data_IF_186900346984
#
_entry.id   IF_186900346984
#
_cell.length_a   1.000
_cell.length_b   1.000
_cell.length_c   1.000
_cell.angle_alpha   90.00
_cell.angle_beta   90.00
_cell.angle_gamma   90.00
#
_symmetry.space_group_name_H-M   'P 1'
#
loop_
_entity.id
_entity.type
_entity.pdbx_description
1 polymer ?
#
# COMPACT_ATOMS: atom_id res chain seq x y z
N UNK A 1 -16.76 18.00 -27.12
CA UNK A 1 -16.67 16.87 -28.36
C UNK A 1 -16.28 15.64 -27.95
N UNK A 2 -17.23 14.29 -28.05
CA UNK A 2 -16.23 12.98 -27.40
C UNK A 2 -14.93 12.79 -28.38
N UNK A 3 -14.03 12.74 -27.52
CA UNK A 3 -12.59 12.28 -27.99
C UNK A 3 -13.25 10.53 -28.95
N UNK A 4 -12.46 10.68 -30.36
CA UNK A 4 -12.40 9.54 -31.03
C UNK A 4 -11.61 8.33 -30.20
N UNK A 5 -12.40 7.69 -29.36
CA UNK A 5 -11.53 7.07 -28.54
C UNK A 5 -11.85 5.41 -29.45
N UNK A 6 -10.47 4.94 -29.08
CA UNK A 6 -10.65 3.59 -29.75
C UNK A 6 -11.37 2.30 -29.40
N UNK A 7 -11.82 1.40 -30.02
CA UNK A 7 -12.55 0.51 -30.24
C UNK A 7 -11.93 -0.32 -28.70
N UNK A 8 -10.94 -0.47 -28.70
CA UNK A 8 -9.94 -1.55 -27.75
C UNK A 8 -8.57 -0.55 -27.28
N UNK A 9 -8.08 -1.14 -26.13
CA UNK A 9 -7.20 -0.74 -25.46
C UNK A 9 -6.62 -1.37 -24.88
N UNK A 10 -5.10 -1.47 -24.09
CA UNK A 10 -4.56 -2.55 -23.55
C UNK A 10 -5.08 -2.82 -21.83
N UNK A 11 -4.68 -3.68 -21.54
CA UNK A 11 -5.00 -3.96 -19.73
C UNK A 11 -4.20 -5.27 -19.67
N UNK A 12 -3.35 -5.39 -18.46
CA UNK A 12 -2.42 -6.15 -17.78
C UNK A 12 -2.92 -7.33 -17.83
N UNK A 13 -3.14 -8.60 -17.53
CA UNK A 13 -3.15 -9.42 -16.69
C UNK A 13 -2.04 -10.66 -16.32
N UNK A 14 -3.03 -11.08 -15.31
CA UNK A 14 -2.14 -11.93 -14.37
C UNK A 14 -2.96 -13.45 -13.82
N UNK A 15 -2.37 -14.12 -15.09
CA UNK A 15 -3.38 -15.83 -14.73
C UNK A 15 -2.48 -16.54 -13.86
N UNK A 16 -2.80 -17.37 -13.19
CA UNK A 16 -2.27 -18.83 -11.94
C UNK A 16 -2.90 -19.81 -13.01
N UNK A 17 -2.44 -20.63 -13.51
CA UNK A 17 -3.31 -21.45 -14.28
C UNK A 17 -3.15 -22.81 -13.07
N UNK A 18 -3.77 -24.02 -13.26
CA UNK A 18 -4.04 -25.40 -12.46
C UNK A 18 -2.71 -25.85 -12.67
N UNK A 19 -2.39 -25.89 -13.56
CA UNK A 19 -1.11 -26.69 -14.04
C UNK A 19 0.20 -26.06 -13.61
N UNK A 20 0.00 -24.81 -12.53
CA UNK A 20 1.23 -24.49 -11.88
C UNK A 20 1.93 -23.32 -12.54
N UNK A 21 1.56 -22.79 -13.13
CA UNK A 21 2.15 -21.54 -14.23
C UNK A 21 1.62 -20.30 -13.70
N UNK A 22 2.03 -19.09 -13.37
CA UNK A 22 2.07 -17.90 -13.53
C UNK A 22 2.75 -17.47 -15.48
N UNK A 23 1.29 -16.52 -15.75
CA UNK A 23 1.24 -15.79 -16.89
C UNK A 23 0.70 -14.61 -16.75
N UNK A 24 1.90 -13.64 -17.32
CA UNK A 24 1.50 -12.05 -17.28
C UNK A 24 1.43 -11.83 -18.83
N UNK A 25 0.53 -10.92 -19.20
CA UNK A 25 0.27 -10.92 -20.41
C UNK A 25 -0.80 -9.57 -20.90
N UNK A 26 -0.09 -8.53 -21.81
CA UNK A 26 -1.05 -7.42 -22.28
C UNK A 26 -2.53 -8.31 -23.40
N UNK A 27 -3.57 -7.84 -22.60
CA UNK A 27 -4.34 -8.25 -23.41
C UNK A 27 -5.41 -6.65 -24.07
N UNK A 28 -5.56 -7.09 -25.32
CA UNK A 28 -6.39 -6.21 -25.97
C UNK A 28 -7.93 -6.27 -25.50
N UNK A 29 -8.96 -5.00 -24.77
CA UNK A 29 -9.94 -5.38 -24.10
C UNK A 29 -10.74 -3.93 -24.73
N UNK A 30 -12.01 -4.21 -25.00
CA UNK A 30 -12.80 -3.15 -25.73
C UNK A 30 -12.64 -1.76 -24.55
N UNK A 31 -12.99 -0.49 -25.52
CA UNK A 31 -13.23 0.69 -24.29
C UNK A 31 -14.22 0.86 -23.72
N UNK A 32 -14.12 0.75 -22.54
CA UNK A 32 -15.74 0.86 -21.75
C UNK A 32 -16.73 1.82 -22.35
N UNK A 33 -17.72 1.83 -22.54
CA UNK A 33 -18.61 3.26 -22.53
C UNK A 33 -19.06 3.21 -21.14
N UNK A 34 -18.85 4.14 -20.65
CA UNK A 34 -19.10 4.48 -19.35
C UNK A 34 -20.84 4.75 -19.36
N UNK A 35 -21.46 4.18 -18.15
CA UNK A 35 -22.51 4.10 -17.67
C UNK A 35 -23.12 5.52 -17.03
N UNK A 36 -24.42 5.43 -16.19
CA UNK A 36 -24.69 7.11 -16.64
C UNK A 36 -24.16 7.93 -15.19
N UNK A 37 -23.73 7.10 -14.89
CA UNK A 37 -23.10 7.94 -13.43
C UNK A 37 -21.41 7.21 -13.26
N UNK A 38 -21.00 7.09 -14.56
CA UNK A 38 -19.82 6.56 -14.38
C UNK A 38 -19.07 7.43 -15.44
N UNK A 39 -17.23 7.47 -15.60
CA UNK A 39 -16.68 8.42 -16.21
C UNK A 39 -15.79 7.58 -16.42
N UNK A 40 -15.24 7.87 -18.08
CA UNK A 40 -13.53 6.92 -18.73
C UNK A 40 -13.18 7.77 -18.31
N UNK A 41 -11.98 7.31 -17.66
CA UNK A 41 -10.58 7.91 -17.59
C UNK A 41 -9.61 6.73 -18.30
N UNK A 42 -8.79 8.04 -18.73
CA UNK A 42 -7.37 7.43 -19.78
C UNK A 42 -6.26 7.81 -18.59
N UNK A 43 -5.73 6.74 -18.07
CA UNK A 43 -4.90 6.10 -16.90
C UNK A 43 -3.78 6.51 -17.63
N UNK A 44 -3.22 7.14 -16.88
CA UNK A 44 -1.87 8.38 -16.97
C UNK A 44 -0.64 7.41 -16.58
N UNK A 45 -0.81 7.86 -15.13
CA UNK A 45 -0.15 6.81 -13.73
C UNK A 45 -0.63 6.07 -13.02
N UNK A 46 0.16 5.03 -12.83
CA UNK A 46 -0.73 3.79 -11.68
C UNK A 46 0.63 3.37 -10.59
N UNK A 47 0.69 3.23 -9.55
CA UNK A 47 1.89 2.71 -8.73
C UNK A 47 2.20 1.61 -9.04
N UNK A 48 3.05 0.74 -9.09
CA UNK A 48 3.44 -0.38 -8.34
C UNK A 48 3.67 -0.26 -6.56
N UNK A 49 1.89 -1.17 -5.76
CA UNK A 49 2.33 -0.99 -4.42
C UNK A 49 2.85 -2.90 -4.39
N UNK A 50 3.25 -2.83 -3.38
CA UNK A 50 3.23 -4.31 -2.58
C UNK A 50 2.11 -5.32 -2.45
N UNK A 51 0.65 -4.80 -2.54
CA UNK A 51 -0.28 -5.15 -2.60
C UNK A 51 -0.80 -5.08 -4.16
N UNK A 52 -0.57 -4.62 -4.90
CA UNK A 52 -0.28 -5.41 -6.72
C UNK A 52 0.69 -6.40 -6.40
N UNK A 53 1.19 -6.62 -6.06
CA UNK A 53 2.37 -7.49 -6.34
C UNK A 53 1.73 -9.26 -5.64
N UNK A 54 0.95 -8.95 -4.91
CA UNK A 54 0.26 -9.95 -4.70
C UNK A 54 -1.28 -10.92 -5.37
N UNK A 55 -1.35 -10.00 -6.37
CA UNK A 55 -2.12 -10.26 -6.99
C UNK A 55 -1.56 -10.63 -8.27
N UNK A 56 -0.60 -9.64 -8.93
CA UNK A 56 0.57 -10.13 -10.49
C UNK A 56 1.36 -11.10 -9.99
N UNK A 57 1.98 -10.96 -9.23
CA UNK A 57 2.86 -12.47 -8.73
C UNK A 57 2.93 -13.69 -8.41
N UNK A 58 1.53 -13.51 -7.66
CA UNK A 58 1.16 -15.14 -7.06
C UNK A 58 1.25 -15.74 -6.50
N UNK A 59 2.85 -15.42 -5.55
CA UNK A 59 3.78 -16.40 -5.19
C UNK A 59 4.37 -17.27 -6.53
N UNK A 60 4.41 -17.14 -7.44
CA UNK A 60 5.47 -17.20 -8.52
C UNK A 60 6.77 -17.26 -8.51
N UNK A 61 7.63 -17.88 -8.36
CA UNK A 61 9.00 -18.08 -8.46
C UNK A 61 9.47 -17.20 -9.62
N UNK A 62 9.45 -16.17 -9.50
CA UNK A 62 9.98 -15.00 -10.40
C UNK A 62 11.35 -15.00 -10.77
N UNK A 63 12.28 -15.59 -10.36
CA UNK A 63 14.07 -15.73 -10.28
C UNK A 63 14.11 -16.71 -11.75
N UNK A 64 12.81 -17.54 -11.83
CA UNK A 64 12.93 -18.65 -12.74
C UNK A 64 11.53 -18.11 -14.18
N UNK A 65 11.47 -16.79 -13.86
CA UNK A 65 10.84 -16.14 -14.97
C UNK A 65 11.60 -16.30 -16.40
N UNK A 66 11.17 -16.85 -17.34
CA UNK A 66 11.04 -16.57 -18.76
C UNK A 66 9.81 -15.83 -19.71
N UNK A 67 10.78 -14.63 -20.61
CA UNK A 67 9.67 -13.78 -21.37
C UNK A 67 9.82 -14.67 -22.96
N UNK A 68 8.55 -14.32 -23.24
CA UNK A 68 8.32 -14.60 -24.92
C UNK A 68 7.48 -13.48 -25.34
N UNK A 69 7.20 -13.60 -26.53
CA UNK A 69 6.23 -12.59 -27.03
C UNK A 69 7.07 -11.83 -28.20
N UNK A 70 5.92 -10.39 -28.35
CA UNK A 70 6.92 -9.60 -28.82
C UNK A 70 7.35 -8.61 -27.72
N UNK A 71 8.41 -7.24 -28.38
CA UNK A 71 8.63 -6.01 -27.18
C UNK A 71 7.32 -5.56 -26.63
N UNK A 72 6.63 -5.31 -28.06
CA UNK A 72 5.23 -4.22 -27.39
C UNK A 72 4.04 -5.42 -26.98
N UNK A 73 4.56 -6.75 -26.83
CA UNK A 73 3.34 -7.80 -26.40
C UNK A 73 4.12 -8.92 -25.57
N UNK A 74 4.78 -8.55 -24.68
CA UNK A 74 5.54 -9.27 -23.84
C UNK A 74 4.63 -10.37 -23.18
N UNK A 75 5.32 -11.72 -22.88
CA UNK A 75 4.64 -12.51 -22.11
C UNK A 75 5.52 -13.08 -21.21
N UNK A 76 5.47 -12.84 -19.82
CA UNK A 76 6.34 -13.44 -18.94
C UNK A 76 5.42 -14.86 -18.42
N UNK A 77 5.94 -16.25 -17.59
CA UNK A 77 5.64 -16.94 -16.98
C UNK A 77 6.63 -17.28 -16.42
N UNK A 78 6.27 -17.81 -15.50
CA UNK A 78 6.98 -18.15 -14.15
C UNK A 78 6.55 -19.57 -13.49
N UNK A 79 7.00 -20.75 -12.79
CA UNK A 79 6.41 -21.26 -12.00
C UNK A 79 6.08 -20.99 -10.78
N UNK A 80 4.87 -21.80 -10.15
CA UNK A 80 4.02 -21.47 -8.60
C UNK A 80 4.59 -22.73 -8.08
N UNK A 81 4.51 -22.83 -6.89
CA UNK A 81 4.79 -24.00 -6.09
C UNK A 81 3.42 -25.00 -5.25
N UNK A 82 3.09 -25.97 -5.30
CA UNK A 82 2.07 -26.57 -5.37
C UNK A 82 1.03 -25.81 -3.78
N UNK A 83 1.91 -25.64 -2.70
CA UNK A 83 1.59 -25.20 -1.48
C UNK A 83 0.82 -24.07 -1.65
N UNK A 84 1.55 -23.24 -2.84
CA UNK A 84 0.60 -21.76 -3.38
C UNK A 84 -0.57 -22.29 -4.11
N UNK A 85 -0.71 -22.89 -4.87
CA UNK A 85 -1.70 -23.75 -5.61
C UNK A 85 -2.82 -23.65 -4.86
N UNK A 86 -2.59 -24.60 -3.75
CA UNK A 86 -3.74 -25.20 -2.63
C UNK A 86 -4.44 -24.02 -2.18
N UNK A 87 -3.85 -22.69 -2.31
CA UNK A 87 -4.12 -21.39 -1.17
C UNK A 87 -4.87 -20.56 -2.15
N UNK A 88 -4.66 -20.82 -3.60
CA UNK A 88 -5.37 -19.72 -4.75
C UNK A 88 -6.05 -20.70 -5.58
N UNK A 89 -7.05 -21.72 -5.11
CA UNK A 89 -8.23 -21.95 -5.68
C UNK A 89 -9.40 -21.08 -6.37
N UNK A 90 -9.10 -19.83 -5.46
CA UNK A 90 -10.26 -18.89 -6.19
C UNK A 90 -10.09 -18.39 -7.57
N UNK A 91 -9.04 -18.12 -7.75
CA UNK A 91 -8.01 -17.77 -8.78
C UNK A 91 -7.39 -18.49 -9.93
N UNK A 92 -7.48 -19.95 -9.54
CA UNK A 92 -6.67 -20.55 -10.48
C UNK A 92 -7.95 -20.50 -11.71
N UNK A 93 -7.43 -20.43 -13.32
CA UNK A 93 -7.57 -20.45 -14.57
C UNK A 93 -8.72 -19.01 -15.02
N UNK A 94 -8.37 -18.12 -14.15
CA UNK A 94 -8.48 -16.67 -14.43
C UNK A 94 -7.83 -15.74 -14.56
N UNK A 95 -8.26 -15.32 -15.56
CA UNK A 95 -7.52 -14.00 -16.07
C UNK A 95 -7.75 -12.86 -15.73
N UNK A 96 -6.77 -12.39 -14.50
CA UNK A 96 -7.45 -11.40 -13.54
C UNK A 96 -6.87 -10.24 -13.85
N UNK A 97 -7.21 -8.92 -13.83
CA UNK A 97 -6.92 -7.66 -14.30
C UNK A 97 -6.09 -7.23 -12.82
N UNK A 98 -4.99 -6.13 -12.90
CA UNK A 98 -4.03 -6.04 -11.92
C UNK A 98 -4.18 -4.13 -11.72
N UNK A 99 -3.55 -3.44 -10.69
CA UNK A 99 -3.57 -2.87 -10.17
C UNK A 99 -4.18 -2.01 -9.46
N UNK A 100 -4.17 -1.10 -8.28
CA UNK A 100 -5.60 -1.13 -7.10
C UNK A 100 -5.58 0.33 -7.28
N UNK A 101 -5.23 1.08 -7.47
CA UNK A 101 -5.30 2.73 -8.20
C UNK A 101 -4.19 2.89 -9.24
N UNK A 102 -4.41 4.62 -9.25
CA UNK A 102 -4.02 5.18 -10.30
C UNK A 102 -4.66 6.52 -10.58
N UNK A 103 -4.41 7.16 -11.47
CA UNK A 103 -4.61 8.51 -12.07
C UNK A 103 -4.13 8.82 -13.35
N UNK A 104 -5.21 9.68 -13.81
CA UNK A 104 -5.67 10.12 -15.32
C UNK A 104 -6.45 11.15 -15.75
N UNK A 105 -7.04 11.62 -16.51
CA UNK A 105 -7.82 13.08 -17.37
C UNK A 105 -8.72 11.81 -17.39
N UNK A 106 -10.11 12.06 -17.57
CA UNK A 106 -11.36 12.13 -17.72
C UNK A 106 -11.71 12.48 -19.29
N UNK A 107 -11.87 11.32 -19.91
CA UNK A 107 -11.89 11.98 -21.20
C UNK A 107 -13.56 11.46 -21.79
N UNK A 108 -14.11 11.22 -21.12
CA UNK A 108 -15.93 10.68 -21.25
C UNK A 108 -16.29 10.65 -20.00
N UNK A 109 -17.74 10.57 -20.01
CA UNK A 109 -18.92 10.36 -19.19
C UNK A 109 -20.06 9.80 -19.45
N UNK A 110 -20.87 9.24 -18.69
CA UNK A 110 -22.10 9.21 -18.56
C UNK A 110 -23.19 10.39 -18.74
N UNK A 111 -24.16 10.45 -18.72
CA UNK A 111 -25.10 11.59 -18.77
C UNK A 111 -25.53 12.01 -17.29
N UNK A 112 -25.13 11.55 -16.29
CA UNK A 112 -25.47 12.15 -15.18
C UNK A 112 -24.38 14.05 -14.49
N UNK A 113 -25.52 14.52 -13.98
CA UNK A 113 -24.31 15.60 -13.04
C UNK A 113 -22.91 15.75 -12.71
N UNK A 114 -22.90 14.87 -12.05
CA UNK A 114 -21.57 14.79 -10.78
C UNK A 114 -20.84 13.81 -12.15
N UNK A 115 -20.79 13.04 -13.02
CA UNK A 115 -20.41 12.22 -14.19
C UNK A 115 -19.78 13.60 -15.10
N UNK A 116 -20.65 14.45 -15.86
CA UNK A 116 -20.61 15.29 -16.59
C UNK A 116 -19.84 16.52 -16.05
N UNK A 117 -19.72 16.77 -14.70
CA UNK A 117 -18.92 17.99 -14.19
C UNK A 117 -17.01 17.41 -14.66
N UNK A 118 -16.81 15.97 -14.30
CA UNK A 118 -15.55 15.37 -14.56
C UNK A 118 -14.29 15.62 -15.49
N UNK A 119 -15.49 15.64 -16.75
CA UNK A 119 -14.86 15.94 -18.17
C UNK A 119 -13.66 16.81 -18.00
N UNK A 120 -12.67 16.01 -18.64
CA UNK A 120 -11.33 16.64 -18.83
C UNK A 120 -10.53 17.28 -17.69
N UNK A 121 -11.53 16.76 -16.42
CA UNK A 121 -10.75 17.00 -14.89
C UNK A 121 -9.56 15.48 -14.68
N UNK A 122 -8.48 15.82 -14.11
CA UNK A 122 -7.88 14.85 -13.83
C UNK A 122 -8.06 14.68 -12.20
N UNK A 123 -8.06 12.92 -12.52
CA UNK A 123 -8.95 11.92 -10.94
C UNK A 123 -7.69 11.47 -10.99
N UNK A 124 -7.41 11.02 -9.30
CA UNK A 124 -6.70 9.71 -8.89
C UNK A 124 -7.91 8.75 -8.48
N UNK A 125 -8.07 7.42 -8.33
CA UNK A 125 -9.04 6.28 -8.47
C UNK A 125 -8.48 5.10 -7.79
N UNK A 126 -9.03 4.32 -6.67
CA UNK A 126 -8.53 3.41 -6.55
C UNK A 126 -9.92 2.35 -6.44
N UNK A 127 -9.92 1.99 -8.09
CA UNK A 127 -10.96 0.81 -8.10
C UNK A 127 -10.57 -0.56 -9.08
N UNK A 128 -9.39 -0.94 -8.76
CA UNK A 128 -9.03 -1.87 -9.30
C UNK A 128 -8.61 -2.05 -11.37
N UNK A 129 -8.03 -2.28 -11.58
CA UNK A 129 -7.67 -2.96 -12.93
C UNK A 129 -7.14 -1.27 -13.68
N UNK A 130 -6.15 -1.17 -12.77
CA UNK A 130 -5.64 0.67 -13.18
C UNK A 130 -4.49 0.33 -14.09
N UNK A 131 -4.02 -0.96 -14.13
CA UNK A 131 -2.77 -1.41 -15.24
C UNK A 131 -3.40 -1.68 -16.34
N UNK A 132 -4.36 -0.46 -16.93
CA UNK A 132 -5.36 -0.77 -18.04
C UNK A 132 -4.97 1.16 -18.45
N UNK A 133 -5.17 1.04 -20.05
CA UNK A 133 -5.02 2.52 -20.65
C UNK A 133 -6.59 3.18 -20.39
N UNK A 134 -7.54 2.38 -20.00
CA UNK A 134 -8.62 3.06 -19.63
C UNK A 134 -9.80 2.55 -18.77
N UNK A 135 -10.45 3.49 -18.05
CA UNK A 135 -10.97 2.74 -17.03
C UNK A 135 -12.57 3.03 -17.02
N UNK A 136 -13.65 2.37 -16.85
CA UNK A 136 -14.86 3.17 -16.60
C UNK A 136 -14.75 2.85 -14.90
N UNK A 137 -15.24 4.03 -14.43
CA UNK A 137 -15.00 4.23 -12.72
C UNK A 137 -16.48 4.73 -12.72
N UNK A 138 -17.33 4.32 -11.14
CA UNK A 138 -18.36 5.46 -11.16
C UNK A 138 -17.36 7.22 -10.07
N UNK A 139 -18.50 8.30 -10.83
CA UNK A 139 -18.12 9.30 -10.54
C UNK A 139 -17.66 10.06 -8.87
N UNK A 140 -18.28 8.74 -8.02
CA UNK A 140 -18.14 8.82 -6.80
C UNK A 140 -16.99 8.37 -5.86
N UNK A 141 -16.25 7.70 -7.00
CA UNK A 141 -15.13 6.99 -6.50
C UNK A 141 -13.75 7.73 -7.32
N UNK A 142 -13.88 8.78 -7.72
CA UNK A 142 -13.05 9.76 -8.37
C UNK A 142 -12.71 11.04 -7.55
N UNK A 143 -11.28 10.61 -6.93
CA UNK A 143 -11.08 11.84 -6.17
C UNK A 143 -10.50 12.82 -7.44
N UNK A 144 -10.76 13.90 -7.18
CA UNK A 144 -10.54 15.33 -7.83
C UNK A 144 -9.01 15.49 -7.46
N UNK A 145 -8.39 15.63 -8.60
CA UNK A 145 -6.88 16.29 -8.07
C UNK A 145 -6.80 17.87 -7.82
N UNK A 146 -5.89 18.48 -7.33
CA UNK A 146 -5.96 20.07 -7.45
C UNK A 146 -5.47 20.54 -8.09
N UNK A 147 -6.09 21.77 -8.92
CA UNK A 147 -5.12 22.55 -9.73
C UNK A 147 -4.04 22.55 -10.09
N UNK A 148 -3.23 21.92 -11.20
CA UNK A 148 -1.69 22.16 -11.55
C UNK A 148 -1.14 20.74 -11.14
N UNK A 149 -2.07 19.88 -10.28
CA UNK A 149 -1.55 18.34 -9.73
C UNK A 149 -1.33 17.80 -11.58
N UNK A 150 -0.39 16.91 -11.59
CA UNK A 150 -0.29 15.57 -12.73
C UNK A 150 -0.67 14.09 -12.40
N UNK A 151 -1.27 13.68 -13.25
CA UNK A 151 -1.28 12.23 -13.13
C UNK A 151 -0.20 11.60 -11.90
N UNK A 152 1.25 12.13 -12.44
CA UNK A 152 1.94 11.41 -11.37
C UNK A 152 2.08 11.82 -10.03
N UNK A 153 1.72 13.00 -9.61
CA UNK A 153 1.19 13.26 -8.19
C UNK A 153 0.04 12.86 -7.58
N UNK A 154 -0.84 12.35 -8.48
CA UNK A 154 -2.20 11.84 -7.78
C UNK A 154 -2.43 10.28 -7.71
N UNK A 155 -0.63 9.51 -8.32
CA UNK A 155 -1.27 7.83 -8.85
C UNK A 155 -0.74 7.41 -7.39
N UNK A 156 -0.03 7.78 -6.47
CA UNK A 156 -0.34 6.98 -5.02
C UNK A 156 -1.35 7.74 -3.85
N UNK A 157 -2.80 8.77 -4.81
CA UNK A 157 -3.51 9.00 -3.75
C UNK A 157 -4.22 8.48 -3.03
N UNK A 158 -4.42 7.27 -3.05
CA UNK A 158 -5.70 6.43 -1.96
C UNK A 158 -4.72 5.39 -1.55
N UNK A 159 -4.04 4.54 -1.59
CA UNK A 159 -3.53 3.14 -0.75
C UNK A 159 -2.54 3.60 0.44
N UNK A 160 -1.28 4.36 -0.20
CA UNK A 160 -1.06 4.98 1.17
C UNK A 160 -1.05 5.92 1.82
N UNK A 161 -1.70 7.12 1.48
CA UNK A 161 -2.18 7.80 2.22
C UNK A 161 -3.67 7.66 3.22
N UNK A 162 -4.75 6.94 2.65
CA UNK A 162 -5.53 6.29 3.37
C UNK A 162 -5.28 5.20 4.38
N UNK A 163 -4.08 4.87 3.80
CA UNK A 163 -3.70 3.57 5.20
C UNK A 163 -3.04 4.72 6.10
N UNK A 164 -1.77 5.33 5.80
CA UNK A 164 -1.39 6.61 7.12
C UNK A 164 -2.68 6.92 7.82
N UNK A 165 -3.38 7.61 7.12
CA UNK A 165 -5.06 8.43 8.12
C UNK A 165 -5.58 7.10 8.94
N UNK A 166 -5.58 6.12 8.21
CA UNK A 166 -6.37 4.81 8.56
C UNK A 166 -6.10 4.38 10.05
N UNK A 167 -4.13 4.76 10.25
CA UNK A 167 -3.66 4.09 11.18
C UNK A 167 -3.79 5.02 12.57
N UNK A 168 -3.62 5.92 12.07
CA UNK A 168 -3.67 7.19 13.43
C UNK A 168 -5.59 7.48 13.66
N UNK A 169 -6.43 6.93 12.74
CA UNK A 169 -7.97 7.52 13.08
C UNK A 169 -8.44 5.72 14.00
N UNK A 170 -7.54 4.61 13.80
CA UNK A 170 -7.55 3.49 14.32
C UNK A 170 -7.14 3.42 15.53
N UNK A 171 -6.08 4.47 15.68
CA UNK A 171 -5.54 4.73 17.15
C UNK A 171 -6.54 5.60 18.36
N UNK A 172 -6.94 6.31 17.54
CA UNK A 172 -7.94 7.17 18.30
C UNK A 172 -9.13 6.61 18.89
N UNK A 173 -9.50 5.35 18.01
CA UNK A 173 -10.64 4.99 18.24
C UNK A 173 -10.93 3.90 19.14
N UNK A 174 -9.40 3.17 19.02
CA UNK A 174 -9.06 2.41 20.34
C UNK A 174 -8.44 2.68 21.64
N UNK A 175 -8.47 4.19 21.60
CA UNK A 175 -7.77 4.56 22.93
C UNK A 175 -6.51 4.71 23.02
N UNK A 176 -5.84 4.79 22.07
CA UNK A 176 -4.48 5.03 22.09
C UNK A 176 -3.60 6.50 21.57
N UNK A 177 -2.89 6.86 22.42
CA UNK A 177 -2.13 7.95 22.59
C UNK A 177 -1.26 8.39 21.07
N UNK A 178 -0.46 6.60 21.27
CA UNK A 178 0.99 6.93 20.22
C UNK A 178 0.87 5.35 19.69
N UNK A 179 2.08 5.55 18.53
CA UNK A 179 1.96 4.45 17.84
C UNK A 179 3.25 4.12 17.47
N UNK A 180 3.91 2.54 17.21
CA UNK A 180 4.71 2.11 16.52
C UNK A 180 4.52 1.59 15.14
N UNK A 181 5.60 2.30 14.24
CA UNK A 181 5.53 1.45 13.14
C UNK A 181 6.76 0.91 12.63
N UNK A 182 6.58 -0.05 11.60
CA UNK A 182 7.58 -1.17 11.16
C UNK A 182 7.82 -0.89 9.70
N UNK A 183 8.54 -0.74 8.97
CA UNK A 183 9.47 -0.75 7.70
C UNK A 183 8.88 0.47 7.31
N UNK A 184 9.67 1.74 8.19
CA UNK A 184 9.03 2.81 8.73
C UNK A 184 10.07 3.50 7.44
N UNK A 185 10.76 3.22 6.83
CA UNK A 185 11.43 4.44 5.51
C UNK A 185 10.42 3.68 4.15
N UNK A 186 9.80 3.04 4.55
CA UNK A 186 8.52 2.72 2.86
C UNK A 186 8.41 3.95 2.84
N UNK A 187 7.50 4.29 1.32
CA UNK A 187 6.58 5.60 0.88
C UNK A 187 5.20 5.85 2.12
N UNK A 188 4.59 5.04 2.31
CA UNK A 188 3.94 5.03 3.66
C UNK A 188 4.26 5.35 5.32
N UNK A 189 5.50 5.21 5.27
CA UNK A 189 5.64 5.50 6.55
C UNK A 189 6.79 6.86 6.64
N UNK A 190 7.08 7.52 5.62
CA UNK A 190 7.58 8.51 5.30
C UNK A 190 6.30 9.33 5.43
N UNK A 191 5.19 9.17 4.90
CA UNK A 191 3.78 9.80 5.17
C UNK A 191 3.34 9.84 6.83
N UNK A 192 3.61 8.91 7.16
CA UNK A 192 2.87 8.69 8.67
C UNK A 192 3.42 9.52 9.38
N UNK A 193 5.28 9.53 9.11
CA UNK A 193 6.12 10.64 9.82
C UNK A 193 5.47 11.97 9.64
N UNK A 194 5.36 12.48 8.66
CA UNK A 194 5.06 13.75 8.38
C UNK A 194 3.63 14.43 8.90
N UNK A 195 2.71 13.02 8.96
CA UNK A 195 1.64 13.24 9.53
C UNK A 195 1.47 13.21 10.64
N UNK A 196 1.96 12.39 11.23
CA UNK A 196 2.45 12.50 13.20
C UNK A 196 3.00 13.60 13.85
N UNK A 197 3.95 14.27 13.12
CA UNK A 197 4.58 15.10 13.05
C UNK A 197 3.64 16.24 13.21
N UNK A 198 3.01 16.34 12.33
CA UNK A 198 1.97 18.06 12.06
C UNK A 198 0.73 18.09 12.81
N UNK A 199 0.13 16.30 13.42
CA UNK A 199 -0.76 16.29 14.61
C UNK A 199 -0.44 15.95 15.58
N UNK A 200 1.05 16.06 16.07
CA UNK A 200 1.76 16.20 17.12
C UNK A 200 1.70 14.87 18.01
N UNK A 201 1.01 13.60 17.21
CA UNK A 201 1.67 12.16 17.25
C UNK A 201 2.73 12.10 17.68
N UNK A 202 3.04 11.25 18.69
CA UNK A 202 4.25 10.40 19.34
C UNK A 202 4.26 9.29 18.32
N UNK A 203 5.40 8.86 17.71
CA UNK A 203 6.07 7.85 16.96
C UNK A 203 6.73 6.72 16.25
N UNK A 204 7.41 6.00 17.40
CA UNK A 204 8.20 5.43 17.46
C UNK A 204 8.51 4.18 15.78
N UNK A 205 9.44 4.97 15.02
CA UNK A 205 9.56 4.36 14.04
C UNK A 205 10.59 2.97 13.81
N UNK A 206 10.43 2.15 13.25
CA UNK A 206 11.71 0.63 12.95
C UNK A 206 11.44 0.57 11.98
N UNK A 207 13.12 0.44 11.91
CA UNK A 207 13.41 0.76 9.91
C UNK A 207 14.76 -0.58 10.51
N UNK A 208 15.29 -1.08 9.29
CA UNK A 208 16.55 -2.19 9.32
C UNK A 208 17.92 -2.29 9.30
N UNK A 209 18.06 -1.10 8.09
CA UNK A 209 19.15 0.04 8.00
C UNK A 209 19.76 1.03 8.13
N UNK A 210 20.98 1.47 8.42
CA UNK A 210 20.86 2.57 8.88
C UNK A 210 20.94 3.71 7.62
N UNK A 211 20.80 3.71 7.01
CA UNK A 211 20.63 4.45 5.76
C UNK A 211 19.21 5.12 5.83
N UNK A 212 18.40 4.11 6.33
CA UNK A 212 17.06 4.77 6.32
C UNK A 212 16.52 5.33 7.60
N UNK A 213 17.09 5.24 8.91
CA UNK A 213 17.37 5.87 9.85
C UNK A 213 17.62 7.43 9.41
N UNK A 214 18.49 7.66 8.29
CA UNK A 214 18.86 9.23 8.05
C UNK A 214 17.88 9.61 7.34
N UNK A 215 17.22 8.87 6.39
CA UNK A 215 16.13 9.61 5.60
C UNK A 215 15.04 9.97 6.22
N UNK A 216 14.77 8.74 7.46
CA UNK A 216 13.13 9.24 8.53
C UNK A 216 14.21 10.44 9.39
N UNK A 217 15.16 10.15 10.07
CA UNK A 217 15.69 11.73 10.87
C UNK A 217 15.55 13.12 9.81
N UNK A 218 16.15 12.35 8.35
CA UNK A 218 16.05 14.02 7.92
C UNK A 218 14.54 14.62 7.11
N UNK A 219 13.42 13.70 7.87
CA UNK A 219 12.42 13.70 7.63
C UNK A 219 11.51 14.68 9.19
N UNK A 220 12.80 14.51 10.30
CA UNK A 220 12.82 15.25 11.50
C UNK A 220 11.81 14.13 12.56
N UNK A 221 11.66 12.62 12.18
CA UNK A 221 11.40 11.77 12.90
C UNK A 221 12.24 11.36 14.22
N UNK A 222 11.62 11.77 15.32
CA UNK A 222 12.50 11.71 16.81
C UNK A 222 12.77 10.47 17.17
N UNK A 223 11.84 9.57 17.21
CA UNK A 223 12.54 8.06 17.62
C UNK A 223 12.61 6.88 16.15
N UNK A 224 13.68 6.67 16.29
CA UNK A 224 14.04 6.37 14.92
C UNK A 224 14.78 4.82 15.53
N UNK A 225 14.60 3.58 14.88
CA UNK A 225 15.11 2.33 16.08
C UNK A 225 15.36 1.66 14.99
N UNK A 226 16.81 1.08 15.04
CA UNK A 226 17.25 -0.21 13.85
C UNK A 226 17.42 -1.15 14.56
N UNK A 227 16.40 -2.59 13.64
CA UNK A 227 15.98 -3.69 14.32
C UNK A 227 17.15 -4.56 14.12
N UNK A 228 18.24 -4.34 13.25
CA UNK A 228 19.95 -4.81 13.14
C UNK A 228 20.60 -4.35 14.14
N UNK A 229 19.90 -3.02 15.14
CA UNK A 229 21.45 -2.74 16.07
C UNK A 229 21.25 -3.68 17.45
N UNK A 230 22.35 -4.04 17.84
CA UNK A 230 22.53 -4.91 19.12
C UNK A 230 21.89 -3.98 20.21
N UNK A 231 21.54 -3.01 20.39
CA UNK A 231 20.95 -2.04 21.71
C UNK A 231 19.26 -2.15 20.90
N UNK A 232 18.94 -2.31 20.07
CA UNK A 232 17.65 -2.42 19.63
C UNK A 232 16.55 -2.83 20.68
N UNK A 233 16.41 -3.51 21.06
CA UNK A 233 15.54 -4.20 22.22
C UNK A 233 15.77 -2.80 23.77
N UNK A 234 16.65 -2.39 23.70
CA UNK A 234 16.82 -1.24 25.32
C UNK A 234 16.38 -0.10 24.18
N UNK A 235 16.95 0.35 23.22
CA UNK A 235 16.07 1.73 22.49
C UNK A 235 15.08 1.42 22.34
N UNK A 236 14.36 0.83 21.85
CA UNK A 236 12.95 0.56 22.09
C UNK A 236 11.75 0.35 23.35
N UNK A 237 12.02 0.14 24.24
CA UNK A 237 11.85 -0.06 25.53
C UNK A 237 11.79 1.18 25.90
N UNK A 238 12.80 2.36 25.80
CA UNK A 238 13.36 3.69 26.21
C UNK A 238 12.50 4.73 25.30
N UNK A 239 12.09 4.16 24.35
CA UNK A 239 11.06 4.91 23.10
C UNK A 239 9.52 4.75 23.51
N UNK A 240 9.60 3.73 23.44
CA UNK A 240 8.36 3.17 24.48
C UNK A 240 7.90 3.39 25.59
N UNK A 241 8.59 4.23 26.61
CA UNK A 241 8.27 4.69 28.09
C UNK A 241 8.26 6.43 27.71
N UNK A 242 9.06 6.92 26.51
CA UNK A 242 8.76 8.37 26.05
C UNK A 242 7.44 8.56 25.41
N UNK A 243 7.02 7.88 24.59
CA UNK A 243 6.18 7.75 24.20
C UNK A 243 4.77 7.55 24.31
N UNK A 244 4.82 6.70 25.66
CA UNK A 244 3.65 5.31 25.59
C UNK A 244 2.84 5.26 24.57
N UNK A 245 3.61 4.49 23.59
CA UNK A 245 2.95 3.98 22.55
C UNK A 245 2.11 2.50 22.81
N UNK A 246 1.35 2.08 22.31
CA UNK A 246 0.56 0.65 22.75
C UNK A 246 -0.10 0.26 21.39
N UNK A 247 0.01 0.74 20.76
CA UNK A 247 -0.60 -0.21 19.24
C UNK A 247 0.77 0.76 18.43
N UNK A 248 0.68 -0.85 17.74
CA UNK A 248 2.02 -0.82 16.28
C UNK A 248 1.63 -1.51 15.00
N UNK A 249 1.76 -1.09 13.88
CA UNK A 249 1.10 -1.54 12.65
C UNK A 249 2.76 -1.87 12.12
N UNK A 250 2.67 -3.77 12.30
CA UNK A 250 3.83 -4.26 11.64
C UNK A 250 3.34 -4.41 10.15
N UNK A 251 4.33 -3.78 9.16
CA UNK A 251 4.28 -4.16 7.77
C UNK A 251 5.40 -5.54 7.21
N UNK A 252 6.04 -5.94 8.10
CA UNK A 252 6.87 -7.37 8.27
C UNK A 252 6.33 -8.76 8.34
N UNK A 253 5.30 -8.60 9.15
CA UNK A 253 4.33 -9.40 9.19
C UNK A 253 5.17 -10.78 10.15
N UNK A 254 5.88 -11.49 9.18
CA UNK A 254 6.71 -12.98 9.67
C UNK A 254 7.72 -12.72 10.91
N UNK A 255 8.36 -13.34 11.40
CA UNK A 255 9.82 -13.29 12.33
C UNK A 255 9.19 -12.84 13.64
N UNK A 256 10.30 -12.30 14.52
CA UNK A 256 10.01 -12.40 15.90
C UNK A 256 9.61 -10.68 16.29
N UNK A 257 9.21 -9.63 15.64
CA UNK A 257 9.39 -7.82 15.77
C UNK A 257 8.14 -7.73 16.27
N UNK A 258 6.74 -8.14 15.86
CA UNK A 258 5.83 -8.23 16.76
C UNK A 258 6.11 -8.74 17.79
N UNK A 259 6.22 -9.67 18.45
CA UNK A 259 6.80 -10.28 19.70
C UNK A 259 7.73 -9.74 20.60
N UNK A 260 8.95 -8.74 19.86
CA UNK A 260 9.73 -7.48 20.42
C UNK A 260 8.92 -6.37 20.76
N UNK A 261 7.90 -6.24 19.82
CA UNK A 261 7.13 -4.76 20.23
C UNK A 261 6.45 -4.68 21.33
N UNK A 262 5.91 -5.82 21.13
CA UNK A 262 4.67 -6.36 22.48
C UNK A 262 5.90 -6.46 23.95
N UNK A 263 7.05 -7.02 23.85
CA UNK A 263 7.30 -7.20 25.25
C UNK A 263 7.77 -6.00 25.42
N UNK A 264 8.24 -5.06 25.05
CA UNK A 264 8.93 -3.65 24.81
C UNK A 264 7.49 -3.01 25.49
N UNK A 265 6.40 -3.13 24.79
CA UNK A 265 5.16 -2.25 25.30
C UNK A 265 4.96 -2.84 26.73
N UNK A 266 5.59 -4.00 26.88
CA UNK A 266 4.55 -4.54 28.31
C UNK A 266 6.21 -4.24 29.27
N UNK A 267 7.37 -3.91 28.60
CA UNK A 267 8.42 -3.13 30.13
C UNK A 267 8.21 -2.35 30.35
N UNK A 268 7.97 -1.14 28.83
CA UNK A 268 7.74 0.33 29.39
C UNK A 268 6.26 0.57 30.34
N UNK A 269 5.24 -0.14 30.02
CA UNK A 269 3.79 -0.13 31.02
C UNK A 269 4.28 -0.68 32.40
N UNK A 270 5.11 -1.35 32.78
CA UNK A 270 5.29 -2.16 34.04
C UNK A 270 6.89 -1.06 34.74
N UNK A 271 7.39 -0.64 33.73
CA UNK A 271 8.61 0.83 34.25
C UNK A 271 7.92 1.65 35.32
N UNK A 272 6.14 1.79 35.26
CA UNK A 272 5.36 3.45 36.10
C UNK A 272 4.20 2.21 37.28
N UNK A 273 4.37 0.92 37.14
CA UNK A 273 4.00 -0.11 37.61
C UNK A 273 3.86 -0.37 39.27
N UNK A 274 2.63 0.68 40.11
CA UNK A 274 2.58 0.60 41.40
C UNK A 274 2.68 -0.34 42.08
N UNK A 275 2.19 -1.56 41.51
CA UNK A 275 1.71 -3.05 42.02
C UNK A 275 2.20 -3.99 41.28
N UNK A 276 2.04 -5.42 41.82
CA UNK A 276 2.60 -6.54 40.67
C UNK A 276 1.25 -7.05 40.88
N UNK A 277 1.09 -7.49 39.41
CA UNK A 277 0.16 -7.92 38.87
C UNK A 277 0.46 -9.44 37.99
N UNK A 278 0.14 -10.61 38.58
CA UNK A 278 0.25 -11.63 38.08
C UNK A 278 -0.15 -11.74 36.51
N UNK A 279 -0.85 -11.10 36.32
CA UNK A 279 -1.51 -10.96 34.39
C UNK A 279 -0.25 -9.99 33.41
N UNK A 280 0.48 -9.16 34.39
CA UNK A 280 1.28 -8.24 33.80
C UNK A 280 0.46 -6.77 33.12
N UNK A 281 0.75 -6.02 33.06
CA UNK A 281 0.46 -4.93 32.77
C UNK A 281 -1.59 -5.11 32.05
N UNK A 282 -2.49 -4.35 32.92
CA UNK A 282 -3.76 -3.83 32.44
C UNK A 282 -3.93 -2.88 31.06
N UNK A 283 -2.69 -2.47 30.63
CA UNK A 283 -2.97 -1.27 29.45
C UNK A 283 -3.26 -2.31 28.06
N UNK A 284 -4.11 -2.19 27.10
CA UNK A 284 -3.81 -3.17 25.79
C UNK A 284 -3.24 -2.64 25.38
N UNK A 285 -2.06 -3.83 25.00
CA UNK A 285 -1.39 -3.68 23.57
C UNK A 285 -1.52 -4.44 22.13
N UNK A 286 -1.47 -3.47 21.52
CA UNK A 286 -2.40 -4.29 19.75
C UNK A 286 -1.11 -3.78 19.15
N UNK A 287 -0.67 -5.15 18.49
CA UNK A 287 0.05 -5.39 17.30
C UNK A 287 -1.07 -5.43 15.85
N UNK A 288 -1.23 -4.72 15.03
CA UNK A 288 -2.09 -5.15 13.62
C UNK A 288 -0.74 -5.48 12.75
N UNK A 289 -0.74 -7.06 11.99
CA UNK A 289 -0.29 -6.93 10.69
C UNK A 289 -0.70 -6.60 9.68
N UNK A 290 -0.17 -5.23 9.18
CA UNK A 290 -0.56 -4.69 7.77
C UNK A 290 0.25 -5.34 6.52
N UNK A 291 1.10 -6.11 6.30
CA UNK A 291 1.68 -6.25 5.56
C UNK A 291 2.58 -7.51 5.74
N UNK A 292 3.35 -8.29 4.70
CA UNK A 292 3.89 -9.06 4.29
C UNK A 292 5.15 -9.40 3.98
N UNK A 293 6.13 -8.46 4.10
CA UNK A 293 7.56 -8.18 3.57
C UNK A 293 8.31 -9.30 4.03
N UNK A 294 8.24 -10.06 5.27
CA UNK A 294 8.66 -11.40 5.61
C UNK A 294 7.68 -12.07 5.61
N UNK A 295 8.39 -13.33 4.66
CA UNK A 295 6.53 -14.62 4.81
C UNK A 295 7.17 -15.58 5.53
N UNK A 296 8.34 -15.63 6.37
CA UNK A 296 8.46 -16.30 7.47
C UNK A 296 7.39 -16.48 8.31
N UNK A 297 7.23 -17.73 9.51
CA UNK A 297 6.62 -17.83 10.49
C UNK A 297 6.25 -16.78 11.70
N UNK A 298 5.45 -16.09 12.13
CA UNK A 298 4.75 -15.01 13.06
C UNK A 298 5.42 -15.85 14.11
N UNK A 299 6.42 -15.18 14.98
CA UNK A 299 7.00 -15.96 16.41
C UNK A 299 6.94 -15.12 17.57
N UNK A 300 5.60 -15.86 18.36
CA UNK A 300 5.13 -14.85 19.65
C UNK A 300 6.02 -15.09 21.10
N UNK A 301 6.61 -14.84 21.78
CA UNK A 301 7.91 -15.28 22.77
C UNK A 301 7.08 -14.29 24.10
N UNK A 302 5.72 -14.90 24.63
CA UNK A 302 4.79 -14.38 25.66
C UNK A 302 5.36 -13.88 26.82
N UNK A 303 5.82 -13.24 27.02
CA UNK A 303 6.39 -12.53 28.19
C UNK A 303 6.08 -10.82 28.42
N UNK A 304 5.13 -10.93 27.49
CA UNK A 304 3.97 -9.32 27.80
C UNK A 304 2.16 -9.15 28.63
N UNK A 305 2.42 -10.11 29.93
CA UNK A 305 1.28 -10.30 30.50
C UNK A 305 -0.10 -10.91 29.53
N UNK A 306 -1.13 -10.51 30.15
CA UNK A 306 -2.51 -10.95 28.82
C UNK A 306 -3.59 -10.08 28.36
N UNK A 307 -2.99 -8.77 28.58
CA UNK A 307 -3.94 -7.69 27.68
C UNK A 307 -3.11 -7.47 26.55
N UNK A 308 -3.09 -7.82 25.66
CA UNK A 308 -2.34 -7.69 24.13
C UNK A 308 -3.45 -8.44 23.30
N UNK A 309 -3.15 -8.08 21.72
CA UNK A 309 -3.97 -8.53 20.78
C UNK A 309 -2.95 -8.11 19.74
N UNK A 310 -2.75 -9.15 18.57
CA UNK A 310 -2.45 -9.49 17.15
C UNK A 310 -3.02 -9.95 16.36
N UNK A 311 -3.65 -8.82 15.14
CA UNK A 311 -4.47 -9.50 14.08
C UNK A 311 -4.36 -9.01 12.94
N UNK A 312 -5.24 -9.31 11.48
CA UNK A 312 -4.79 -8.55 10.42
C UNK A 312 -5.38 -7.05 10.90
N UNK A 313 -5.00 -6.01 9.75
CA UNK A 313 -5.69 -4.87 9.41
C UNK A 313 -5.26 -4.56 8.23
N UNK A 314 -6.92 -4.11 7.01
CA UNK A 314 -6.79 -4.01 6.22
C UNK A 314 -7.16 -2.47 5.36
N UNK A 315 -7.24 -1.87 4.61
CA UNK A 315 -7.53 -0.44 4.66
C UNK A 315 -9.11 -0.76 3.77
N UNK A 316 -9.46 -1.74 3.34
CA UNK A 316 -10.73 -1.69 2.41
C UNK A 316 -11.60 -1.79 3.61
N UNK A 317 -11.47 -2.86 4.38
CA UNK A 317 -12.21 -2.71 5.74
C UNK A 317 -12.52 -1.93 6.64
N UNK A 318 -11.42 -1.20 6.93
CA UNK A 318 -11.35 -0.02 7.55
C UNK A 318 -12.49 0.84 7.17
N UNK A 319 -12.53 1.37 5.68
CA UNK A 319 -12.94 2.26 5.22
C UNK A 319 -14.56 2.23 5.02
N UNK A 320 -14.60 1.01 5.25
CA UNK A 320 -15.98 0.35 5.27
C UNK A 320 -16.72 0.19 7.05
N UNK A 321 -15.81 0.52 7.89
CA UNK A 321 -16.10 0.74 9.02
C UNK A 321 -16.27 1.74 9.33
N UNK A 322 -15.78 3.24 9.03
CA UNK A 322 -15.96 4.15 9.56
C UNK A 322 -17.38 5.18 8.59
N UNK A 323 -18.05 6.24 9.21
CA UNK A 323 -19.18 6.74 8.66
C UNK A 323 -18.94 7.60 7.30
N UNK A 324 -19.39 8.24 6.47
CA UNK A 324 -19.09 9.14 5.57
C UNK A 324 -18.37 10.48 6.10
N UNK A 325 -19.22 10.70 6.87
CA UNK A 325 -18.37 12.25 7.24
C UNK A 325 -16.72 12.04 7.55
N UNK A 326 -16.27 11.18 8.09
CA UNK A 326 -15.24 10.77 8.62
C UNK A 326 -14.11 10.55 7.18
N UNK A 327 -14.91 9.65 6.36
CA UNK A 327 -13.97 8.87 5.24
C UNK A 327 -13.97 10.14 4.34
N UNK A 328 -15.23 11.32 3.89
CA UNK A 328 -15.13 12.76 3.64
C UNK A 328 -14.10 13.28 4.12
N UNK A 329 -13.50 13.48 5.42
CA UNK A 329 -12.48 14.11 5.93
C UNK A 329 -10.89 13.69 5.70
N UNK A 330 -10.45 12.55 5.95
CA UNK A 330 -9.48 12.00 5.63
C UNK A 330 -9.39 11.83 3.75
N UNK A 331 -10.44 11.72 2.40
CA UNK A 331 -10.18 12.11 1.11
C UNK A 331 -9.99 13.51 1.00
N UNK A 332 -10.79 14.31 1.90
CA UNK A 332 -10.51 15.45 1.70
C UNK A 332 -8.94 16.16 1.85
N UNK A 333 -8.30 15.69 3.23
CA UNK A 333 -7.16 15.90 3.49
C UNK A 333 -5.87 15.76 2.79
N UNK A 334 -6.23 14.22 2.11
CA UNK A 334 -5.12 14.26 0.87
C UNK A 334 -5.18 14.69 -0.21
N UNK A 335 -6.30 15.29 -0.98
CA UNK A 335 -6.05 16.47 -2.03
C UNK A 335 -5.83 17.78 -1.17
N UNK A 336 -5.71 18.00 0.29
CA UNK A 336 -5.54 19.29 0.21
C UNK A 336 -3.80 19.26 0.91
N UNK A 337 -3.11 17.96 1.04
CA UNK A 337 -2.28 17.67 1.29
C UNK A 337 -1.14 16.74 0.31
N UNK A 338 -1.64 16.30 -1.21
CA UNK A 338 -1.18 15.62 -1.98
C UNK A 338 0.21 15.85 -2.60
N UNK A 339 0.77 17.36 -2.74
CA UNK A 339 1.80 17.44 -2.77
C UNK A 339 3.23 17.59 -1.53
N UNK A 340 3.06 17.67 -0.26
CA UNK A 340 3.55 18.20 0.45
C UNK A 340 3.65 16.30 1.82
N UNK A 341 2.25 16.57 2.75
CA UNK A 341 2.48 15.02 3.36
C UNK A 341 2.38 14.06 2.39
N UNK A 342 1.77 13.95 2.08
CA UNK A 342 1.20 13.21 1.01
C UNK A 342 2.46 12.80 -0.58
N UNK A 343 2.93 13.71 -0.44
CA UNK A 343 3.58 12.94 -1.61
C UNK A 343 4.58 11.69 -1.81
N UNK A 344 4.29 10.90 -2.99
CA UNK A 344 5.00 9.99 -3.46
C UNK A 344 6.02 10.18 -4.22
N UNK A 345 7.42 9.44 -4.36
CA UNK A 345 8.79 9.42 -4.71
C UNK A 345 8.42 8.47 -5.65
N UNK A 346 8.77 8.55 -6.96
CA UNK A 346 9.14 7.05 -7.72
C UNK A 346 10.60 7.44 -8.60
N UNK A 347 11.01 6.21 -8.23
CA UNK A 347 13.13 5.86 -9.45
C UNK A 347 12.62 5.47 -10.63
N UNK A 348 11.30 4.77 -11.11
CA UNK A 348 11.54 4.35 -12.35
C UNK A 348 9.87 4.66 -13.18
N UNK A 349 10.11 5.03 -14.65
CA UNK A 349 8.52 5.27 -14.94
C UNK A 349 8.60 3.66 -15.91
N UNK A 350 7.76 3.08 -16.50
CA UNK A 350 7.74 2.03 -17.18
C UNK A 350 6.59 2.13 -17.60
N UNK A 351 6.16 1.81 -19.04
CA UNK A 351 5.37 1.06 -19.76
C UNK A 351 4.58 0.16 -19.23
N UNK A 352 3.40 -0.84 -19.62
CA UNK A 352 2.88 -1.67 -19.59
C UNK A 352 3.51 -2.96 -19.89
N UNK A 353 4.68 -3.05 -21.65
CA UNK A 353 4.61 -3.44 -21.35
C UNK A 353 6.68 -3.87 -20.82
N UNK A 354 6.47 -2.40 -20.33
CA UNK A 354 8.56 -2.34 -19.52
C UNK A 354 7.89 -2.94 -18.36
N UNK A 355 6.84 -3.10 -17.96
CA UNK A 355 6.28 -3.81 -16.63
C UNK A 355 6.79 -5.46 -16.61
N UNK A 356 7.03 -5.81 -17.81
CA UNK A 356 6.95 -7.36 -18.01
C UNK A 356 8.46 -7.46 -18.74
N UNK A 357 9.25 -6.66 -18.50
CA UNK A 357 10.55 -6.23 -18.69
C UNK A 357 11.64 -7.08 -17.42
N UNK A 358 12.59 -8.05 -18.20
CA UNK A 358 13.44 -8.71 -16.19
C UNK A 358 13.98 -7.61 -15.73
N UNK A 359 14.72 -6.75 -15.94
CA UNK A 359 15.03 -5.97 -15.75
C UNK A 359 14.37 -5.19 -14.42
N UNK A 360 12.99 -4.68 -15.49
CA UNK A 360 12.05 -4.21 -14.03
C UNK A 360 11.51 -5.20 -13.42
N UNK A 361 11.32 -5.99 -13.50
CA UNK A 361 10.15 -7.24 -13.09
C UNK A 361 11.11 -7.80 -11.06
N UNK A 362 12.56 -7.88 -12.13
CA UNK A 362 13.42 -8.24 -10.85
C UNK A 362 13.81 -7.22 -9.41
N UNK A 363 13.54 -6.08 -10.28
CA UNK A 363 13.52 -4.63 -9.33
C UNK A 363 12.50 -4.39 -8.19
N UNK A 364 11.16 -4.46 -8.90
CA UNK A 364 9.93 -3.71 -8.19
C UNK A 364 9.54 -4.76 -7.55
N UNK A 365 9.62 -6.12 -7.86
CA UNK A 365 9.31 -7.34 -6.68
C UNK A 365 9.96 -7.53 -5.60
N UNK A 366 11.29 -6.59 -5.26
CA UNK A 366 12.35 -6.36 -4.60
C UNK A 366 11.51 -5.83 -3.24
N UNK A 367 10.57 -4.62 -3.57
CA UNK A 367 9.73 -3.62 -2.77
C UNK A 367 11.49 -3.36 -1.99
N UNK A 368 12.52 -2.98 -2.22
CA UNK A 368 13.46 -2.11 -1.98
C UNK A 368 13.08 -0.45 -1.55
N UNK A 369 12.85 0.10 -0.42
CA UNK A 369 13.20 1.68 0.16
C UNK A 369 13.21 2.34 -1.10
N UNK A 370 12.68 3.26 -1.27
CA UNK A 370 12.72 4.68 -2.13
C UNK A 370 12.98 3.82 -3.95
N UNK A 371 12.52 2.47 -4.21
CA UNK A 371 12.91 2.17 -5.71
C UNK A 371 11.26 1.52 -5.94
N UNK A 372 10.20 2.80 -5.85
CA UNK A 372 8.71 2.72 -6.51
C UNK A 372 8.85 3.01 -7.82
N UNK A 373 7.95 1.96 -8.43
CA UNK A 373 8.01 2.02 -9.61
C UNK A 373 6.59 3.02 -10.07
N UNK A 374 6.57 3.91 -10.92
CA UNK A 374 5.05 4.42 -11.98
C UNK A 374 4.65 3.49 -12.80
N UNK A 375 4.17 2.99 -13.20
CA UNK A 375 3.43 2.72 -14.56
C UNK A 375 2.48 3.50 -15.31
N UNK A 376 3.33 4.15 -16.72
CA UNK A 376 2.54 4.81 -17.85
C UNK A 376 2.00 4.60 -18.72
N UNK A 377 0.43 3.96 -18.59
CA UNK A 377 -0.05 2.55 -19.36
C UNK A 377 0.33 3.22 -20.75
N UNK A 378 0.17 4.57 -21.41
CA UNK A 378 0.07 4.93 -22.21
C UNK A 378 1.35 4.81 -23.45
N UNK A 379 2.38 4.59 -22.38
CA UNK A 379 3.62 4.85 -23.02
C UNK A 379 3.60 3.71 -23.97
N UNK A 380 5.09 4.07 -25.13
CA UNK A 380 5.33 3.42 -25.86
C UNK A 380 6.63 2.15 -25.22
N UNK A 381 6.51 0.98 -25.67
CA UNK A 381 7.30 -0.15 -25.27
C UNK A 381 9.25 0.31 -25.03
#
# INVERSE_FOLDING_TARGET
MAADLPATALELRSLVTSDGALELSLHEVPVPAPGDNEVLVRVEASPINPSDLGLLVASADMTKATVGGTPERPVVTAPVGEAALKGMSARLDKSLPVGNEGAGTVVAAGSSDPAQALIGRKVAIAGGAMYSQYRAIDASACLVLPEGATARDGASSFVNPMTALGMTETMRREGHSALVHTAAASNLGQMLVKLCQKDGIPLVNIVRKPEQEKLLRSLGATYVLNSASPSFSADLVEALKATSATLAFDATGGGSLASQILNGMEEAANATAAEYSRYGSSVHKQVYIYGALDTSPTVLTRNFGMAWGVGGWLLTPFLQSIDAETFGRLRARVAAELTTTFASSYTREVSLAGMLDPDAFNEYVRRATGEKFLVTPHALA
#
